data_IF_723999570639
#
_entry.id   IF_723999570639
#
_cell.length_a   1.000
_cell.length_b   1.000
_cell.length_c   1.000
_cell.angle_alpha   90.00
_cell.angle_beta   90.00
_cell.angle_gamma   90.00
#
_symmetry.space_group_name_H-M   'P 1'
#
loop_
_entity.id
_entity.type
_entity.pdbx_description
1 polymer ?
#
# COMPACT_ATOMS: atom_id res chain seq x y z
N UNK A 1 -29.35 -15.93 -26.52
CA UNK A 1 -28.47 -15.75 -25.66
C UNK A 1 -27.05 -14.90 -26.50
N UNK A 2 -27.54 -13.66 -25.82
CA UNK A 2 -26.66 -12.36 -26.02
C UNK A 2 -25.81 -12.38 -24.54
N UNK A 3 -24.36 -13.50 -24.41
CA UNK A 3 -23.42 -13.06 -23.94
C UNK A 3 -23.42 -11.46 -23.47
N UNK A 4 -23.43 -10.90 -22.51
CA UNK A 4 -23.31 -8.95 -22.12
C UNK A 4 -21.73 -9.37 -22.16
N UNK A 5 -21.03 -9.02 -23.25
CA UNK A 5 -19.82 -7.46 -23.09
C UNK A 5 -19.75 -7.24 -21.86
N UNK A 6 -19.07 -7.88 -21.05
CA UNK A 6 -19.22 -6.55 -19.76
C UNK A 6 -18.07 -5.84 -20.41
N UNK A 7 -18.26 -4.25 -20.25
CA UNK A 7 -18.00 -2.97 -20.52
C UNK A 7 -16.66 -3.03 -19.34
N UNK A 8 -15.53 -2.72 -20.29
CA UNK A 8 -14.23 -2.34 -19.47
C UNK A 8 -14.73 -1.55 -18.48
N UNK A 9 -15.26 -1.49 -17.03
CA UNK A 9 -15.29 -0.01 -16.51
C UNK A 9 -13.85 0.18 -15.75
N UNK A 10 -13.79 1.50 -16.32
CA UNK A 10 -12.57 2.05 -15.18
C UNK A 10 -12.48 1.85 -13.53
N UNK A 11 -11.91 0.90 -13.51
CA UNK A 11 -11.52 0.70 -12.04
C UNK A 11 -11.27 2.10 -11.39
N UNK A 12 -11.89 2.52 -10.24
CA UNK A 12 -11.50 3.78 -9.20
C UNK A 12 -10.60 2.96 -8.43
N UNK A 13 -9.40 3.08 -7.96
CA UNK A 13 -9.24 3.15 -6.58
C UNK A 13 -9.01 3.87 -6.07
N UNK A 14 -8.62 4.26 -4.03
CA UNK A 14 -8.99 4.80 -2.91
C UNK A 14 -8.55 6.89 -3.30
N UNK A 15 -7.04 6.53 -4.09
CA UNK A 15 -6.57 7.42 -4.66
C UNK A 15 -6.24 7.67 -5.73
N UNK A 16 -6.31 6.74 -6.57
CA UNK A 16 -6.30 6.71 -8.10
C UNK A 16 -7.02 6.15 -9.08
N UNK A 17 -7.41 6.08 -10.26
CA UNK A 17 -7.80 5.81 -11.24
C UNK A 17 -6.95 4.78 -12.04
N UNK A 18 -7.65 3.64 -12.73
CA UNK A 18 -6.90 2.51 -13.43
C UNK A 18 -6.53 3.54 -14.89
N UNK A 19 -7.35 4.50 -15.38
CA UNK A 19 -7.04 5.70 -16.72
C UNK A 19 -5.42 6.30 -15.76
N UNK A 20 -5.89 7.05 -14.54
CA UNK A 20 -4.93 8.40 -14.48
C UNK A 20 -3.56 7.10 -13.80
N UNK A 21 -3.34 6.24 -13.41
CA UNK A 21 -2.20 5.17 -13.70
C UNK A 21 -1.72 4.61 -15.18
N UNK A 22 -2.41 4.78 -15.97
CA UNK A 22 -2.01 4.67 -17.29
C UNK A 22 -1.81 6.44 -17.99
N UNK A 23 -2.45 7.08 -17.30
CA UNK A 23 -1.60 8.18 -18.09
C UNK A 23 -0.23 8.79 -17.11
N UNK A 24 -0.26 8.38 -16.02
CA UNK A 24 1.24 8.29 -15.29
C UNK A 24 2.30 7.73 -15.70
N UNK A 25 1.59 6.56 -16.70
CA UNK A 25 2.69 5.83 -17.36
C UNK A 25 3.34 6.23 -18.61
N UNK A 26 2.50 7.25 -19.15
CA UNK A 26 2.79 7.80 -20.24
C UNK A 26 3.93 9.04 -19.82
N UNK A 27 3.84 9.14 -18.44
CA UNK A 27 4.86 10.90 -18.21
C UNK A 27 6.12 10.37 -17.15
N UNK A 28 6.37 9.21 -17.36
CA UNK A 28 7.21 8.52 -16.61
C UNK A 28 8.93 8.54 -17.23
N UNK A 29 8.66 9.34 -18.68
CA UNK A 29 9.95 9.51 -19.33
C UNK A 29 10.24 10.95 -19.50
N UNK A 30 9.05 11.89 -19.27
CA UNK A 30 9.43 13.27 -19.02
C UNK A 30 9.77 14.06 -17.50
N UNK A 31 10.53 14.85 -17.47
CA UNK A 31 11.05 15.75 -16.40
C UNK A 31 9.64 16.56 -15.69
N UNK A 32 9.18 16.51 -14.43
CA UNK A 32 10.31 15.63 -13.35
C UNK A 32 10.07 14.06 -12.98
N UNK A 33 9.23 13.28 -13.67
CA UNK A 33 8.26 12.17 -13.35
C UNK A 33 9.68 10.87 -13.57
N UNK A 34 10.24 11.55 -14.83
CA UNK A 34 11.17 10.11 -14.91
C UNK A 34 12.76 9.86 -13.40
N UNK A 35 12.48 11.07 -13.17
CA UNK A 35 13.65 11.20 -12.06
C UNK A 35 12.86 10.62 -10.94
N UNK A 36 11.92 10.41 -10.47
CA UNK A 36 10.97 10.40 -9.00
C UNK A 36 10.94 8.91 -9.53
N UNK A 37 10.63 8.41 -10.96
CA UNK A 37 10.35 6.69 -11.24
C UNK A 37 11.72 6.24 -11.13
N UNK A 38 12.85 6.98 -11.54
CA UNK A 38 14.42 6.31 -11.71
C UNK A 38 14.59 6.21 -9.49
N UNK A 39 14.17 7.19 -9.12
CA UNK A 39 13.86 6.80 -7.60
C UNK A 39 13.07 5.97 -7.16
N UNK A 40 12.80 6.04 -7.25
CA UNK A 40 11.51 4.43 -6.78
C UNK A 40 12.13 3.14 -7.26
N UNK A 41 12.59 2.98 -8.57
CA UNK A 41 13.10 2.18 -8.77
C UNK A 41 14.55 1.81 -8.30
N UNK A 42 15.06 2.30 -7.77
CA UNK A 42 16.43 2.58 -7.09
C UNK A 42 16.01 1.97 -5.87
N UNK A 43 15.13 2.25 -4.63
CA UNK A 43 14.36 2.24 -3.52
C UNK A 43 13.61 1.09 -3.47
N UNK A 44 13.25 0.47 -4.74
CA UNK A 44 12.80 -0.84 -4.99
C UNK A 44 13.79 -2.35 -4.89
N UNK A 45 14.55 -1.55 -5.52
CA UNK A 45 15.80 -2.71 -5.63
C UNK A 45 16.96 -2.67 -4.60
N UNK A 46 17.04 -1.59 -3.41
CA UNK A 46 17.41 -1.64 -2.33
C UNK A 46 16.60 -3.04 -1.13
N UNK A 47 15.07 -2.31 -1.28
CA UNK A 47 14.42 -3.11 -0.76
C UNK A 47 14.05 -4.84 -0.70
N UNK A 48 14.19 -5.33 -2.25
CA UNK A 48 14.46 -6.51 -2.82
C UNK A 48 15.84 -6.84 -2.13
N UNK A 49 16.61 -6.31 -2.11
CA UNK A 49 17.71 -6.59 -1.38
C UNK A 49 17.77 -7.03 -0.46
N UNK A 50 17.20 -6.20 0.58
CA UNK A 50 17.34 -6.73 2.37
C UNK A 50 16.06 -8.01 2.48
N UNK A 51 15.21 -8.06 1.88
CA UNK A 51 13.90 -8.68 1.75
C UNK A 51 13.49 -8.31 2.93
N UNK A 52 11.82 -9.17 2.98
CA UNK A 52 11.01 -9.32 3.64
C UNK A 52 11.22 -9.21 5.08
N UNK A 53 11.83 -9.73 5.56
CA UNK A 53 12.11 -10.08 7.01
C UNK A 53 13.25 -8.75 7.69
N UNK A 54 14.00 -8.60 7.08
CA UNK A 54 15.12 -7.31 7.17
C UNK A 54 13.85 -5.79 7.26
N UNK A 55 13.50 -5.71 6.54
CA UNK A 55 12.37 -4.88 6.27
C UNK A 55 11.39 -4.68 7.52
N UNK A 56 10.61 -5.95 7.74
CA UNK A 56 10.04 -6.12 8.78
C UNK A 56 10.41 -6.29 10.21
N UNK A 57 12.03 -5.92 10.55
CA UNK A 57 12.55 -6.01 11.67
C UNK A 57 13.68 -4.88 11.98
N UNK A 58 13.37 -3.72 11.14
CA UNK A 58 14.39 -3.07 10.51
C UNK A 58 13.78 -1.73 11.97
N UNK A 59 14.64 -1.60 13.55
CA UNK A 59 15.00 -0.62 14.45
C UNK A 59 14.23 0.53 14.59
N UNK A 60 13.18 0.65 15.03
CA UNK A 60 12.41 1.55 15.66
C UNK A 60 13.02 3.25 15.42
N UNK A 61 14.29 3.79 15.51
CA UNK A 61 15.06 4.55 15.25
C UNK A 61 14.95 5.30 13.50
N UNK A 62 14.79 4.82 12.36
CA UNK A 62 15.21 5.59 11.31
C UNK A 62 14.46 5.39 10.68
N UNK A 63 13.16 5.22 10.50
CA UNK A 63 11.51 5.78 10.29
C UNK A 63 10.46 5.12 10.82
N UNK A 64 9.99 5.93 11.06
CA UNK A 64 8.10 5.30 11.62
C UNK A 64 7.23 5.04 10.18
N UNK A 65 8.26 5.60 8.99
CA UNK A 65 7.43 5.83 7.47
C UNK A 65 7.72 4.18 6.54
N UNK A 66 8.99 3.48 7.73
CA UNK A 66 9.30 2.62 6.58
C UNK A 66 8.71 2.06 5.37
N UNK A 67 7.41 1.00 6.64
CA UNK A 67 6.58 0.06 5.75
C UNK A 67 5.65 0.71 5.12
N UNK A 68 4.92 1.67 5.02
CA UNK A 68 4.43 2.54 4.49
C UNK A 68 5.10 2.68 2.85
N UNK A 69 6.23 3.63 3.19
CA UNK A 69 7.05 3.99 2.33
C UNK A 69 7.05 2.72 1.07
N UNK A 70 7.96 1.69 1.73
CA UNK A 70 8.50 0.64 1.12
C UNK A 70 7.08 -0.22 0.03
N UNK A 71 5.56 -0.10 1.00
CA UNK A 71 4.46 -0.53 0.29
C UNK A 71 3.97 0.06 -1.16
N UNK A 72 4.35 1.78 -0.59
CA UNK A 72 3.51 2.43 -1.49
C UNK A 72 5.13 2.56 -3.03
N UNK A 73 6.06 2.27 -2.67
CA UNK A 73 7.35 2.46 -3.72
C UNK A 73 6.97 1.07 -4.43
N UNK A 74 6.63 -0.26 -3.65
CA UNK A 74 7.00 -1.19 -4.35
C UNK A 74 5.22 -1.62 -5.40
N UNK A 75 4.52 -0.92 -4.60
CA UNK A 75 2.96 -0.45 -5.50
C UNK A 75 3.35 0.18 -7.05
N UNK A 76 4.17 1.35 -6.16
CA UNK A 76 4.21 2.20 -7.87
C UNK A 76 5.72 1.44 -8.68
N UNK A 77 5.99 1.05 -8.01
CA UNK A 77 7.57 0.00 -8.82
C UNK A 77 6.42 -1.11 -10.01
N UNK A 78 5.68 -1.87 -9.23
CA UNK A 78 4.90 -2.77 -9.68
C UNK A 78 3.55 -2.30 -10.87
N UNK A 79 3.04 -1.14 -10.55
CA UNK A 79 2.11 -0.38 -11.19
C UNK A 79 2.62 0.67 -12.52
N UNK A 80 3.62 1.21 -12.44
CA UNK A 80 3.94 1.90 -13.06
C UNK A 80 5.18 1.33 -13.88
N UNK A 81 6.15 0.42 -13.51
CA UNK A 81 7.49 0.47 -14.25
C UNK A 81 7.12 -1.56 -14.51
N UNK A 82 5.94 -1.99 -14.23
CA UNK A 82 5.51 -3.38 -14.52
C UNK A 82 6.49 -4.64 -13.87
N UNK A 83 7.05 -4.08 -12.79
CA UNK A 83 7.98 -4.90 -12.03
C UNK A 83 7.13 -5.67 -11.10
N UNK A 84 7.55 -6.61 -11.30
CA UNK A 84 6.50 -8.07 -11.09
C UNK A 84 7.18 -8.27 -9.51
N UNK A 85 8.20 -8.58 -9.15
CA UNK A 85 9.49 -8.90 -8.04
C UNK A 85 8.66 -7.94 -6.98
N UNK A 86 8.87 -6.19 -7.44
CA UNK A 86 8.60 -5.10 -6.47
C UNK A 86 7.15 -6.01 -6.02
N UNK A 87 6.06 -6.29 -7.10
CA UNK A 87 4.88 -6.57 -6.35
C UNK A 87 4.48 -8.08 -5.59
N UNK A 88 5.62 -9.06 -5.89
CA UNK A 88 5.65 -10.31 -4.90
C UNK A 88 5.87 -9.60 -3.71
N UNK A 89 6.99 -8.73 -3.38
CA UNK A 89 7.88 -8.86 -2.27
C UNK A 89 6.99 -7.85 -1.48
N UNK A 90 5.85 -6.76 -2.16
CA UNK A 90 5.25 -5.73 -1.22
C UNK A 90 4.19 -7.24 -0.56
N UNK A 91 3.36 -8.11 -1.46
CA UNK A 91 2.34 -8.60 -1.40
C UNK A 91 3.14 -9.79 -0.08
N UNK A 92 4.32 -10.24 -0.26
CA UNK A 92 4.91 -10.94 1.03
C UNK A 92 5.11 -9.85 2.36
N UNK A 93 5.18 -9.00 2.23
CA UNK A 93 5.63 -8.14 3.34
C UNK A 93 4.08 -7.89 4.06
N UNK A 94 3.00 -7.76 3.26
CA UNK A 94 1.00 -8.01 3.97
C UNK A 94 1.04 -9.01 4.12
N UNK A 95 1.47 -10.27 3.56
CA UNK A 95 1.08 -11.02 4.02
C UNK A 95 1.44 -11.50 5.69
N UNK A 96 2.97 -11.24 5.32
CA UNK A 96 3.70 -11.56 6.64
C UNK A 96 2.92 -11.01 8.07
N UNK A 97 2.71 -9.43 7.95
CA UNK A 97 2.57 -8.84 8.49
C UNK A 97 0.66 -9.27 8.89
N UNK A 98 -0.14 -9.61 7.98
CA UNK A 98 -1.61 -10.00 8.40
C UNK A 98 -1.51 -11.17 9.43
N UNK A 99 -0.90 -12.36 8.44
CA UNK A 99 -0.69 -13.58 9.19
C UNK A 99 0.24 -13.83 10.50
N UNK A 100 0.85 -12.75 11.07
CA UNK A 100 2.05 -13.03 11.64
C UNK A 100 2.16 -12.07 12.99
N UNK A 101 1.16 -10.98 12.70
CA UNK A 101 1.35 -9.63 13.28
C UNK A 101 2.19 -9.52 15.00
N UNK A 102 1.88 -10.65 15.63
CA UNK A 102 2.72 -10.40 17.34
C UNK A 102 3.99 -10.79 17.02
N UNK A 103 4.98 -11.39 16.10
CA UNK A 103 6.33 -11.26 15.62
C UNK A 103 6.40 -9.71 15.50
N UNK A 104 5.85 -8.96 15.08
CA UNK A 104 6.55 -7.66 14.42
C UNK A 104 5.87 -6.31 15.88
N UNK A 105 5.68 -6.68 16.98
CA UNK A 105 4.87 -6.04 18.12
C UNK A 105 5.30 -4.74 17.79
N UNK A 106 7.11 -4.05 17.40
CA UNK A 106 7.08 -2.65 17.02
C UNK A 106 6.26 -2.11 15.66
N UNK A 107 5.91 -2.55 14.90
CA UNK A 107 4.43 -2.12 14.02
C UNK A 107 3.46 -2.04 14.65
N UNK A 108 2.95 -2.28 15.66
CA UNK A 108 1.45 -1.90 16.16
C UNK A 108 1.79 -1.71 17.90
N UNK A 109 3.01 -1.01 18.06
CA UNK A 109 3.00 -0.60 19.63
C UNK A 109 2.93 0.55 19.87
N UNK A 110 2.77 1.63 18.73
CA UNK A 110 2.38 3.04 18.73
C UNK A 110 0.93 3.26 18.09
N UNK A 111 0.11 3.63 18.12
CA UNK A 111 -0.70 4.30 17.40
C UNK A 111 -0.66 4.80 15.77
N UNK A 112 0.54 5.41 15.89
CA UNK A 112 0.71 6.05 14.54
C UNK A 112 1.54 5.16 13.84
N UNK A 113 2.43 4.45 14.01
CA UNK A 113 2.80 3.35 13.78
C UNK A 113 1.54 2.08 12.91
N UNK A 114 0.96 2.05 13.70
CA UNK A 114 -0.38 0.94 13.25
C UNK A 114 -0.91 1.62 12.46
N UNK A 115 -1.29 2.93 12.14
CA UNK A 115 -2.19 3.96 11.22
C UNK A 115 -1.42 3.96 10.09
N UNK A 116 0.46 3.84 9.91
CA UNK A 116 0.75 3.80 8.68
C UNK A 116 0.88 2.26 8.16
N UNK A 117 0.83 1.45 8.54
CA UNK A 117 1.14 0.15 8.63
C UNK A 117 -0.75 -0.19 8.08
N UNK A 118 -1.25 -0.06 8.79
CA UNK A 118 -2.66 -0.34 7.82
C UNK A 118 -3.14 0.23 6.49
N UNK A 119 -2.65 1.54 6.86
CA UNK A 119 -2.20 2.69 5.43
C UNK A 119 -1.99 1.79 4.32
N UNK A 120 -0.69 1.47 4.33
CA UNK A 120 0.21 0.81 3.28
C UNK A 120 -0.39 -0.63 2.84
N UNK A 121 -0.90 -0.77 3.84
CA UNK A 121 -1.83 -2.80 3.34
C UNK A 121 -3.13 -1.99 2.71
N UNK A 122 -3.93 -1.44 3.47
CA UNK A 122 -5.05 -1.25 2.49
C UNK A 122 -5.40 -0.20 1.20
N UNK A 123 -4.30 0.61 0.78
CA UNK A 123 -3.48 1.34 -0.51
C UNK A 123 -2.93 -0.03 -1.18
N UNK A 124 -1.95 -0.33 -0.79
CA UNK A 124 -1.66 -1.60 -1.66
C UNK A 124 -2.67 -2.88 -2.47
N UNK A 125 -3.44 -3.28 -1.61
CA UNK A 125 -4.42 -4.58 -1.28
C UNK A 125 -5.12 -3.65 -2.73
N UNK A 126 -6.03 -2.51 -2.72
CA UNK A 126 -6.52 -1.64 -3.14
C UNK A 126 -6.06 -1.24 -4.92
N UNK A 127 -4.63 -0.83 -4.92
CA UNK A 127 -4.33 -0.63 -6.40
C UNK A 127 -3.94 -1.73 -6.52
N UNK A 128 -3.74 -3.01 -5.99
CA UNK A 128 -3.34 -4.33 -6.62
C UNK A 128 -3.74 -5.53 -6.17
N UNK A 129 -4.93 -5.84 -6.08
CA UNK A 129 -6.08 -7.11 -5.54
C UNK A 129 -5.71 -8.02 -6.92
N UNK A 130 -5.09 -7.65 -7.45
CA UNK A 130 -4.99 -9.08 -8.73
C UNK A 130 -3.95 -9.87 -8.02
N UNK A 131 -3.25 -9.05 -6.98
CA UNK A 131 -2.09 -10.21 -6.69
C UNK A 131 -1.97 -10.82 -5.74
N UNK A 132 -3.51 -11.05 -4.86
CA UNK A 132 -3.90 -11.48 -3.60
C UNK A 132 -5.11 -12.59 -3.87
N UNK A 133 -4.82 -13.37 -3.62
CA UNK A 133 -5.89 -14.60 -3.72
C UNK A 133 -7.54 -14.27 -2.53
N UNK A 134 -8.55 -15.42 -2.41
CA UNK A 134 -9.57 -14.86 -2.63
C UNK A 134 -9.39 -15.35 -0.88
N UNK A 135 -8.25 -16.44 -0.56
CA UNK A 135 -8.11 -16.79 1.12
C UNK A 135 -7.28 -15.64 1.80
N UNK A 136 -5.95 -14.83 0.82
CA UNK A 136 -5.63 -14.27 1.28
C UNK A 136 -6.70 -12.38 1.63
N UNK A 137 -7.29 -12.26 0.90
CA UNK A 137 -7.77 -11.04 0.85
C UNK A 137 -9.33 -11.25 2.21
N UNK A 138 -9.35 -12.14 2.42
CA UNK A 138 -10.23 -13.11 3.76
C UNK A 138 -9.28 -12.55 5.06
N UNK A 139 -8.04 -13.20 5.10
CA UNK A 139 -7.42 -13.18 6.06
C UNK A 139 -6.63 -11.14 6.58
N UNK A 140 -6.66 -10.48 5.26
CA UNK A 140 -6.47 -9.33 5.49
C UNK A 140 -7.69 -8.52 5.70
N UNK A 141 -8.95 -8.76 5.52
CA UNK A 141 -10.37 -8.39 5.71
C UNK A 141 -10.02 -8.19 7.14
N UNK A 142 -10.19 -9.47 7.96
CA UNK A 142 -9.94 -10.23 9.85
C UNK A 142 -9.04 -9.61 10.20
N UNK A 143 -7.71 -8.98 9.44
CA UNK A 143 -6.63 -8.86 9.79
C UNK A 143 -6.85 -7.38 10.59
N UNK A 144 -7.15 -6.40 9.64
CA UNK A 144 -7.80 -4.87 9.47
C UNK A 144 -9.04 -5.06 10.20
N UNK A 145 -9.97 -5.51 10.79
CA UNK A 145 -11.40 -5.46 11.37
C UNK A 145 -10.91 -5.76 12.88
N UNK A 146 -9.90 -6.93 13.21
CA UNK A 146 -9.59 -7.58 14.50
C UNK A 146 -8.68 -6.82 14.96
N UNK A 147 -8.13 -5.67 14.22
CA UNK A 147 -6.85 -4.73 15.08
C UNK A 147 -7.56 -2.95 15.41
N UNK A 148 -8.17 -2.93 15.73
CA UNK A 148 -8.83 -1.59 16.22
C UNK A 148 -8.20 -0.74 17.34
N UNK A 149 -7.48 -0.41 17.19
CA UNK A 149 -7.23 0.65 18.38
C UNK A 149 -8.44 1.76 18.16
N UNK A 150 -8.39 2.56 18.98
CA UNK A 150 -9.29 3.89 18.80
C UNK A 150 -9.33 4.74 17.30
N UNK A 151 -8.05 4.75 16.66
CA UNK A 151 -8.31 4.74 14.92
C UNK A 151 -8.82 3.65 13.94
N UNK A 152 -8.90 2.69 13.98
CA UNK A 152 -9.31 1.64 13.43
C UNK A 152 -10.54 1.34 13.40
N UNK A 153 -11.61 1.78 14.53
CA UNK A 153 -12.51 1.83 14.59
C UNK A 153 -13.47 2.78 13.69
N UNK A 154 -12.75 4.06 13.45
CA UNK A 154 -13.13 5.09 12.63
C UNK A 154 -12.67 4.86 11.20
N UNK A 155 -11.82 3.65 10.43
CA UNK A 155 -11.04 3.42 8.93
C UNK A 155 -12.14 2.25 8.54
N UNK A 156 -12.56 1.91 9.89
CA UNK A 156 -13.28 0.02 9.43
C UNK A 156 -14.52 0.52 8.72
N UNK A 157 -15.60 1.37 9.69
CA UNK A 157 -16.83 1.77 9.73
C UNK A 157 -16.96 2.45 8.09
N UNK A 158 -16.12 2.89 7.31
CA UNK A 158 -16.66 4.11 6.48
C UNK A 158 -15.66 3.52 5.13
N UNK A 159 -15.61 2.58 4.95
CA UNK A 159 -14.55 2.00 3.50
C UNK A 159 -15.18 2.58 1.98
N UNK A 160 -15.23 3.65 1.49
CA UNK A 160 -16.48 3.72 0.74
C UNK A 160 -17.18 5.51 0.58
N UNK A 161 -16.89 5.97 1.91
CA UNK A 161 -17.71 7.48 2.34
C UNK A 161 -16.12 8.59 2.49
N UNK A 162 -16.42 9.68 1.84
CA UNK A 162 -16.14 10.99 1.62
C UNK A 162 -14.72 11.15 3.46
N UNK A 163 -15.94 10.79 4.20
CA UNK A 163 -15.01 11.26 5.23
C UNK A 163 -13.73 10.15 5.41
N UNK A 164 -13.87 8.46 5.15
CA UNK A 164 -12.25 7.80 4.89
C UNK A 164 -11.18 8.42 4.00
N UNK A 165 -12.28 8.87 2.92
CA UNK A 165 -10.69 9.74 1.89
C UNK A 165 -10.25 10.65 2.66
N UNK A 166 -10.84 11.50 3.53
CA UNK A 166 -10.57 12.53 4.22
C UNK A 166 -9.63 11.91 4.93
N UNK A 167 -9.88 11.09 5.77
CA UNK A 167 -8.56 10.86 7.11
C UNK A 167 -7.85 9.95 5.88
N UNK A 168 -7.47 9.13 5.14
CA UNK A 168 -6.68 8.68 4.50
C UNK A 168 -5.22 9.62 4.05
N UNK A 169 -6.22 10.85 3.46
CA UNK A 169 -5.82 11.60 2.98
C UNK A 169 -4.96 12.77 4.19
N UNK A 170 -5.71 12.98 4.90
CA UNK A 170 -4.96 13.99 6.60
C UNK A 170 -4.04 12.94 6.74
N UNK A 171 -4.37 11.39 6.72
CA UNK A 171 -3.00 10.86 7.48
C UNK A 171 -1.42 11.07 6.57
N UNK A 172 -1.79 11.45 5.24
CA UNK A 172 -0.83 11.23 4.17
C UNK A 172 -0.09 12.55 4.49
N UNK A 173 -1.08 13.68 4.38
CA UNK A 173 -0.71 14.71 4.48
C UNK A 173 0.28 15.76 5.87
N UNK A 174 0.04 14.87 6.65
CA UNK A 174 0.44 14.88 8.04
C UNK A 174 2.19 14.05 7.51
N UNK A 175 2.23 13.32 7.45
CA UNK A 175 3.31 12.51 6.49
C UNK A 175 4.03 13.08 5.12
N UNK A 176 3.55 13.77 4.59
CA UNK A 176 4.45 14.35 3.44
C UNK A 176 5.05 15.95 3.71
N UNK A 177 4.28 16.41 4.77
CA UNK A 177 4.98 17.66 5.29
C UNK A 177 5.03 17.65 7.11
N UNK A 178 6.61 17.01 7.66
CA UNK A 178 6.62 17.14 9.22
C UNK A 178 6.77 18.86 9.26
N UNK A 179 5.76 19.30 9.99
CA UNK A 179 6.24 20.58 11.25
C UNK A 179 7.79 20.13 11.34
#
# INVERSE_FOLDING_TARGET
>A
MEVHKSRNRNREFLLISETEITALKKLTHVYPYKNILAQINANCNYAKKLGSEAILQTDESASLFVIYNVLMELCLAYKLAEDKEAGKLAKNIVNKISQNYPRYPNLFSEEIHRAFVLTGIILFRDIAPELFTVEEHLLLVEFIEKKPGKLGKNLTVNFGEEKTKNLIVGIIELSLFPV
#
